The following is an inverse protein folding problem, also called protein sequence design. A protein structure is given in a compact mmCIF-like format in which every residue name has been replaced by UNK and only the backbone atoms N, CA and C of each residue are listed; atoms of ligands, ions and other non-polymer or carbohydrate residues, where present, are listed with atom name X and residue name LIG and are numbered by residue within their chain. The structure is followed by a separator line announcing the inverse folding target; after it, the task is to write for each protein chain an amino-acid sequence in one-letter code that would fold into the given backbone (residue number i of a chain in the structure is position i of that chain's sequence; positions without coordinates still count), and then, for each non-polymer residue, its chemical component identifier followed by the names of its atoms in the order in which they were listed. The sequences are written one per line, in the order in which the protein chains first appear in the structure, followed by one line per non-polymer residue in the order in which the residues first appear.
data_IF_241425271205
#
_entry.id   IF_241425271205
#
_cell.length_a   1.000
_cell.length_b   1.000
_cell.length_c   1.000
_cell.angle_alpha   90.00
_cell.angle_beta   90.00
_cell.angle_gamma   90.00
#
_symmetry.space_group_name_H-M   'P 1'
#
loop_
_entity.id
_entity.type
_entity.pdbx_description
1 polymer ?
#
# COMPACT_ATOMS: atom_id res chain seq x y z
N UNK A 1 -0.34 -0.81 -11.43
CA UNK A 1 -1.31 -0.20 -12.94
C UNK A 1 -0.61 1.02 -12.57
N UNK A 2 0.53 1.93 -13.18
CA UNK A 2 1.05 3.24 -13.34
C UNK A 2 -0.27 3.58 -14.31
N UNK A 3 -1.12 5.05 -13.42
CA UNK A 3 -1.52 6.10 -14.20
C UNK A 3 -0.61 6.80 -15.22
N UNK A 4 -1.21 7.19 -16.16
CA UNK A 4 -0.57 8.48 -16.84
C UNK A 4 -0.44 9.77 -15.86
N UNK A 5 -1.22 9.68 -15.23
CA UNK A 5 -1.79 11.29 -14.38
C UNK A 5 -1.75 10.96 -12.82
N UNK A 6 -0.44 12.02 -12.67
CA UNK A 6 -0.86 11.83 -11.16
C UNK A 6 -1.38 12.85 -10.37
N UNK A 7 -2.40 11.89 -9.54
CA UNK A 7 -3.52 12.73 -8.39
C UNK A 7 -2.66 12.63 -7.22
N UNK A 8 -2.91 13.79 -6.46
CA UNK A 8 -2.52 13.90 -4.75
C UNK A 8 -3.75 14.89 -4.32
N UNK A 9 -4.29 13.86 -3.60
CA UNK A 9 -5.53 14.39 -2.52
C UNK A 9 -5.17 14.94 -1.07
N UNK A 10 -5.70 15.59 -0.67
CA UNK A 10 -5.72 15.79 0.78
C UNK A 10 -6.36 14.07 1.55
N UNK A 11 -5.86 14.20 3.07
CA UNK A 11 -6.20 13.22 3.92
C UNK A 11 -7.83 13.15 3.21
N UNK A 12 -8.57 12.40 3.69
CA UNK A 12 -9.79 11.82 3.22
C UNK A 12 -10.49 10.72 4.11
N UNK A 13 -10.79 11.05 5.19
CA UNK A 13 -11.38 9.84 6.05
C UNK A 13 -12.10 9.18 5.44
N UNK A 14 -12.66 8.63 4.74
CA UNK A 14 -13.72 7.98 3.69
C UNK A 14 -12.49 6.58 3.33
N UNK A 15 -11.25 6.64 3.58
CA UNK A 15 -10.42 6.19 2.92
C UNK A 15 -10.23 4.49 3.99
N UNK A 16 -10.67 4.83 5.12
CA UNK A 16 -10.56 4.02 5.99
C UNK A 16 -12.00 3.29 5.55
N UNK A 17 -12.88 3.63 5.50
CA UNK A 17 -13.88 2.95 5.16
C UNK A 17 -14.18 2.09 3.45
N UNK A 18 -13.75 2.68 3.07
CA UNK A 18 -12.89 2.27 1.79
C UNK A 18 -12.13 0.36 1.50
N UNK A 19 -11.09 1.13 2.94
CA UNK A 19 -10.66 -0.23 3.23
C UNK A 19 -10.87 -1.25 3.86
N UNK A 20 -11.96 -0.75 4.79
CA UNK A 20 -12.74 -1.76 5.88
C UNK A 20 -13.85 -2.31 4.61
N UNK A 21 -14.20 -2.33 3.46
CA UNK A 21 -15.36 -3.10 2.63
C UNK A 21 -14.08 -3.99 1.95
N UNK A 22 -12.82 -3.23 1.09
CA UNK A 22 -11.86 -4.51 0.79
C UNK A 22 -11.46 -5.49 1.82
N UNK A 23 -11.09 -5.18 2.96
CA UNK A 23 -11.09 -5.76 3.96
C UNK A 23 -11.69 -7.09 4.69
N UNK A 24 -13.16 -6.71 4.11
CA UNK A 24 -14.50 -7.09 4.41
C UNK A 24 -14.70 -8.62 3.37
N UNK A 25 -14.44 -8.47 2.16
CA UNK A 25 -14.24 -9.09 0.93
C UNK A 25 -12.78 -10.29 1.07
N UNK A 26 -11.77 -10.15 1.50
CA UNK A 26 -10.95 -10.34 1.60
C UNK A 26 -11.07 -11.69 2.97
N UNK A 27 -11.37 -10.82 4.06
CA UNK A 27 -11.46 -11.77 5.11
C UNK A 27 -12.60 -13.18 4.65
N UNK A 28 -13.35 -12.63 4.02
CA UNK A 28 -14.52 -13.88 3.52
C UNK A 28 -14.04 -14.84 2.78
N UNK A 29 -13.44 -14.37 1.75
CA UNK A 29 -12.49 -15.24 0.79
C UNK A 29 -11.24 -16.03 1.54
N UNK A 30 -10.22 -15.67 2.63
CA UNK A 30 -9.09 -15.92 2.69
C UNK A 30 -9.51 -16.72 4.16
N UNK A 31 -10.43 -16.50 5.12
CA UNK A 31 -10.61 -17.33 5.98
C UNK A 31 -9.49 -17.12 7.05
N UNK A 32 -8.75 -18.24 7.55
CA UNK A 32 -7.80 -18.50 8.94
C UNK A 32 -7.05 -18.39 8.35
N UNK A 33 -6.64 -18.68 6.93
CA UNK A 33 -5.45 -18.30 6.29
C UNK A 33 -4.75 -17.13 6.16
N UNK A 34 -5.74 -16.08 5.81
CA UNK A 34 -4.97 -14.57 6.67
C UNK A 34 -4.95 -14.02 8.34
N UNK A 35 -3.77 -14.34 8.69
CA UNK A 35 -3.38 -14.16 10.09
C UNK A 35 -3.85 -12.60 10.14
N UNK A 36 -3.59 -11.78 9.05
CA UNK A 36 -4.53 -10.44 9.71
C UNK A 36 -4.24 -9.57 7.81
N UNK A 37 -5.23 -8.70 8.02
CA UNK A 37 -5.29 -7.88 6.60
C UNK A 37 -4.55 -6.50 7.43
N UNK A 38 -3.40 -6.13 6.86
CA UNK A 38 -2.95 -4.55 6.88
C UNK A 38 -3.16 -3.15 6.27
N UNK A 39 -3.73 -2.12 6.72
CA UNK A 39 -3.94 -0.76 5.86
C UNK A 39 -2.44 -0.30 6.25
N UNK A 40 -1.79 -0.25 4.73
CA UNK A 40 -0.57 0.78 4.64
C UNK A 40 -0.23 1.51 3.94
N UNK A 41 0.45 2.05 4.04
CA UNK A 41 0.80 3.02 2.78
C UNK A 41 -0.04 4.86 2.84
N UNK A 42 -0.30 5.78 2.48
CA UNK A 42 -0.19 6.87 2.56
C UNK A 42 -1.48 7.12 2.93
N UNK A 43 -2.48 6.35 2.52
CA UNK A 43 -3.96 6.51 2.78
C UNK A 43 -4.03 6.22 4.58
N UNK A 44 -3.00 5.53 5.12
CA UNK A 44 -3.75 4.61 5.94
C UNK A 44 -3.09 5.68 7.58
N UNK A 45 -2.80 6.72 6.83
CA UNK A 45 -2.20 7.50 7.88
C UNK A 45 -2.93 9.09 8.08
N UNK A 46 -3.36 9.24 9.04
CA UNK A 46 -4.51 10.27 9.60
C UNK A 46 -3.71 11.66 9.04
N UNK A 47 -4.19 12.35 7.98
CA UNK A 47 -3.73 13.91 7.85
C UNK A 47 -2.81 13.61 6.57
N UNK A 48 -2.76 12.70 6.05
CA UNK A 48 -1.40 12.15 4.93
C UNK A 48 -2.38 12.56 3.64
N UNK A 49 -1.53 13.58 2.90
CA UNK A 49 -1.87 13.76 1.21
C UNK A 49 -1.81 12.70 1.02
N UNK A 50 -2.55 12.19 -0.49
CA UNK A 50 -2.05 11.05 -1.37
C UNK A 50 -2.77 10.28 -2.35
N UNK A 51 -1.85 9.74 -3.46
CA UNK A 51 -3.15 9.58 -4.22
C UNK A 51 -3.86 8.28 -3.63
N UNK A 52 -5.44 8.89 -4.46
CA UNK A 52 -6.63 7.82 -4.14
C UNK A 52 -6.67 6.06 -4.05
N UNK A 53 -5.40 6.11 -3.57
CA UNK A 53 -5.37 4.09 -3.78
C UNK A 53 -4.70 3.56 -2.39
N UNK A 54 -5.78 2.72 -2.13
CA UNK A 54 -5.70 2.08 -1.20
C UNK A 54 -4.63 1.12 -1.25
N UNK A 55 -3.24 0.87 0.10
CA UNK A 55 -2.41 -0.03 0.26
C UNK A 55 -2.73 -1.32 1.31
N UNK A 56 -3.04 -2.73 0.71
CA UNK A 56 -3.10 -3.56 1.70
C UNK A 56 -2.53 -4.74 1.36
N UNK A 57 -1.56 -5.21 2.69
CA UNK A 57 -1.00 -6.58 2.64
C UNK A 57 -1.86 -7.13 3.34
N UNK A 58 -2.39 -8.24 2.85
CA UNK A 58 -2.42 -9.78 3.41
C UNK A 58 -1.48 -10.55 3.98
N UNK A 59 -1.69 -11.15 5.26
CA UNK A 59 -0.54 -11.56 5.63
C UNK A 59 -0.71 -12.97 6.17
N UNK A 60 -0.03 -13.80 6.06
CA UNK A 60 0.26 -14.98 5.95
C UNK A 60 1.29 -16.00 6.95
N UNK A 61 0.85 -17.12 7.54
CA UNK A 61 1.68 -17.58 8.12
C UNK A 61 3.42 -17.76 7.36
N UNK A 62 3.49 -18.36 6.70
CA UNK A 62 4.65 -18.49 5.98
C UNK A 62 4.33 -19.24 4.17
N UNK A 63 5.70 -19.15 3.70
CA UNK A 63 5.80 -19.34 2.04
C UNK A 63 4.13 -20.65 2.25
N UNK A 64 4.72 -21.67 2.94
CA UNK A 64 3.75 -22.75 2.60
C UNK A 64 2.21 -22.71 2.02
N UNK A 65 1.83 -21.36 2.75
CA UNK A 65 0.77 -21.04 2.67
C UNK A 65 -0.14 -20.11 1.34
N UNK A 66 1.50 -19.40 0.66
CA UNK A 66 0.76 -19.20 -0.44
C UNK A 66 0.26 -19.55 -1.74
N UNK A 67 0.46 -20.89 -2.63
CA UNK A 67 -0.62 -21.63 -3.03
C UNK A 67 -1.92 -21.17 -2.82
N UNK A 68 -2.68 -22.10 -1.35
CA UNK A 68 -3.57 -22.05 -1.22
C UNK A 68 -4.28 -20.21 -1.60
N UNK A 69 -3.41 -19.46 -0.57
CA UNK A 69 -3.79 -18.42 -1.08
C UNK A 69 -4.06 -17.16 -2.48
N UNK A 70 -3.57 -17.98 -3.39
CA UNK A 70 -3.03 -17.52 -4.30
C UNK A 70 -4.58 -17.84 -4.86
N UNK A 71 -5.41 -19.89 -5.04
CA UNK A 71 -6.15 -19.93 -5.10
C UNK A 71 -7.43 -18.97 -4.51
N UNK A 72 -7.29 -19.11 -2.93
CA UNK A 72 -8.58 -18.44 -2.70
C UNK A 72 -8.84 -17.26 -3.28
N UNK A 73 -8.07 -16.22 -3.24
CA UNK A 73 -7.50 -14.79 -4.37
C UNK A 73 -8.23 -15.13 -5.43
N UNK A 74 -7.89 -15.71 -6.02
CA UNK A 74 -8.48 -16.18 -7.37
C UNK A 74 -10.63 -16.26 -7.83
N UNK A 75 -10.62 -17.23 -6.56
CA UNK A 75 -12.11 -16.95 -6.46
C UNK A 75 -12.80 -15.85 -6.26
N UNK A 76 -12.45 -15.07 -5.59
CA UNK A 76 -12.79 -13.17 -5.95
C UNK A 76 -12.19 -12.50 -6.88
N UNK A 77 -11.69 -12.76 -8.14
CA UNK A 77 -11.10 -12.23 -8.98
C UNK A 77 -9.84 -11.61 -9.08
N UNK A 78 -8.81 -12.10 -7.78
CA UNK A 78 -7.58 -11.52 -8.01
C UNK A 78 -6.91 -12.71 -8.76
N UNK A 79 -5.67 -11.65 -9.67
CA UNK A 79 -4.32 -13.03 -10.22
C UNK A 79 -3.60 -12.96 -9.83
N UNK A 80 -2.52 -13.30 -9.33
CA UNK A 80 -1.37 -13.65 -8.86
C UNK A 80 -0.56 -13.03 -10.05
N UNK A 81 0.56 -12.08 -9.75
CA UNK A 81 1.60 -11.35 -10.60
C UNK A 81 2.91 -11.77 -10.06
N UNK A 82 3.22 -12.51 -9.23
CA UNK A 82 4.67 -12.93 -8.49
C UNK A 82 4.83 -11.41 -7.68
N UNK A 83 6.52 -11.78 -7.35
CA UNK A 83 6.47 -10.61 -6.66
C UNK A 83 6.77 -9.52 -7.08
N UNK A 84 7.43 -9.39 -8.64
CA UNK A 84 7.52 -7.97 -9.23
C UNK A 84 8.92 -7.23 -8.73
N UNK A 85 9.91 -8.10 -8.58
CA UNK A 85 11.35 -7.81 -8.15
C UNK A 85 11.66 -7.68 -6.58
N UNK A 86 10.47 -7.78 -5.72
CA UNK A 86 10.54 -7.21 -4.35
C UNK A 86 10.26 -9.07 -3.59
N UNK A 87 11.02 -9.02 -2.85
CA UNK A 87 11.20 -10.25 -2.26
C UNK A 87 10.02 -10.15 -1.14
N UNK A 88 9.49 -11.23 -0.49
CA UNK A 88 8.39 -11.71 0.65
C UNK A 88 7.21 -10.47 0.55
N UNK A 89 6.99 -9.83 -0.99
CA UNK A 89 5.65 -9.61 -1.09
C UNK A 89 5.71 -9.86 -2.39
N UNK A 90 4.08 -10.42 -2.66
CA UNK A 90 3.68 -11.23 -4.10
C UNK A 90 2.61 -10.21 -4.03
N UNK A 91 2.32 -9.96 -5.38
CA UNK A 91 1.40 -8.91 -5.91
C UNK A 91 0.14 -9.75 -6.34
N UNK A 92 -0.41 -8.63 -6.64
CA UNK A 92 -2.26 -9.47 -7.43
C UNK A 92 -2.91 -8.53 -7.91
N UNK A 93 -3.53 -8.75 -9.26
CA UNK A 93 -4.03 -7.69 -10.09
C UNK A 93 -5.57 -8.39 -10.11
N UNK A 94 -6.36 -7.39 -10.64
CA UNK A 94 -7.86 -7.17 -10.31
C UNK A 94 -8.53 -6.64 -11.92
N UNK A 95 -9.65 -7.04 -12.69
CA UNK A 95 -10.34 -6.21 -13.38
C UNK A 95 -11.85 -6.45 -13.04
N UNK A 96 -12.88 -5.66 -12.86
CA UNK A 96 -14.19 -5.80 -13.04
C UNK A 96 -14.81 -5.36 -11.29
N UNK A 97 -13.69 -4.75 -10.30
CA UNK A 97 -14.42 -4.17 -9.18
C UNK A 97 -14.96 -3.07 -8.79
N UNK A 98 -15.72 -2.72 -9.72
CA UNK A 98 -16.56 -0.92 -9.39
C UNK A 98 -16.87 -0.40 -8.29
N UNK A 99 -17.60 -1.66 -7.24
CA UNK A 99 -17.99 -1.48 -5.84
C UNK A 99 -16.60 -1.16 -5.10
N UNK A 100 -15.58 -1.47 -5.14
CA UNK A 100 -14.45 -1.47 -4.42
C UNK A 100 -13.63 -0.03 -4.93
N UNK A 101 -12.97 0.67 -3.81
CA UNK A 101 -12.53 2.02 -4.56
C UNK A 101 -10.91 1.33 -4.91
N UNK A 102 -10.37 1.88 -5.72
CA UNK A 102 -8.45 1.18 -6.53
C UNK A 102 -7.93 1.09 -5.20
N UNK A 103 -6.97 -0.20 -5.39
CA UNK A 103 -6.42 -0.44 -4.56
C UNK A 103 -5.13 -1.62 -4.85
N UNK A 104 -4.14 -1.86 -4.53
CA UNK A 104 -2.84 -2.82 -4.55
C UNK A 104 -3.25 -3.73 -3.77
N UNK A 105 -3.10 -4.81 -3.94
CA UNK A 105 -3.15 -6.16 -3.02
C UNK A 105 -1.83 -7.21 -3.12
N UNK A 106 -1.73 -6.94 -1.61
CA UNK A 106 -0.46 -7.94 -1.76
C UNK A 106 -0.03 -8.75 -0.75
N UNK A 107 0.05 -10.22 -0.77
CA UNK A 107 0.37 -11.27 0.22
C UNK A 107 1.83 -11.72 0.69
N UNK A 108 1.72 -11.12 1.97
CA UNK A 108 3.08 -11.48 2.58
C UNK A 108 3.50 -12.33 4.25
N UNK A 109 4.72 -13.00 3.52
CA UNK A 109 4.88 -14.55 4.95
C UNK A 109 5.06 -13.33 6.08
N UNK A 110 4.36 -14.05 7.58
CA UNK A 110 4.71 -12.76 8.78
C UNK A 110 6.02 -12.55 9.41
N UNK A 111 7.34 -13.02 7.96
CA UNK A 111 8.55 -12.89 8.67
C UNK A 111 9.23 -11.74 7.54
N UNK A 112 8.25 -11.07 6.60
CA UNK A 112 8.87 -10.80 5.51
C UNK A 112 9.05 -9.15 6.15
N UNK A 113 10.55 -8.76 5.52
CA UNK A 113 11.26 -7.16 5.64
C UNK A 113 10.35 -6.50 4.91
N UNK A 114 9.68 -6.91 4.03
CA UNK A 114 8.54 -5.71 3.25
C UNK A 114 7.41 -4.95 3.92
N UNK A 115 6.86 -6.42 4.75
CA UNK A 115 5.84 -6.42 5.00
C UNK A 115 6.28 -5.34 6.39
N UNK A 116 7.31 -5.61 7.04
CA UNK A 116 8.27 -4.98 8.24
C UNK A 116 8.27 -3.48 8.09
N UNK A 117 9.03 -3.24 6.97
CA UNK A 117 9.20 -2.26 6.03
C UNK A 117 7.91 -0.86 6.27
N UNK A 118 6.76 -1.51 5.70
CA UNK A 118 5.31 -0.77 5.40
C UNK A 118 4.99 -1.16 6.91
N UNK A 119 4.68 -1.77 7.87
CA UNK A 119 4.23 -1.34 9.04
C UNK A 119 4.87 -0.43 9.66
N UNK A 120 6.21 -0.40 10.03
CA UNK A 120 7.09 0.59 10.36
C UNK A 120 6.95 2.02 9.93
N UNK A 121 7.15 2.23 8.82
CA UNK A 121 7.02 3.29 8.19
C UNK A 121 5.27 3.73 8.48
N UNK A 122 4.47 3.18 8.62
CA UNK A 122 3.51 3.39 9.03
C UNK A 122 3.20 3.78 9.88
N UNK A 123 3.66 3.04 11.11
CA UNK A 123 3.66 3.66 12.45
C UNK A 123 4.48 5.08 12.88
N UNK A 124 5.53 4.66 12.04
CA UNK A 124 6.06 6.33 12.01
C UNK A 124 5.97 7.84 11.72
N UNK A 125 4.90 7.41 10.96
CA UNK A 125 4.18 8.55 10.22
C UNK A 125 2.87 8.78 10.89
N UNK A 126 2.68 7.64 11.37
CA UNK A 126 1.32 8.20 12.54
C UNK A 126 1.53 8.51 13.80
N UNK A 127 2.92 8.43 14.59
CA UNK A 127 3.34 9.48 15.35
C UNK A 127 4.31 10.08 14.98
N UNK A 128 4.54 10.93 14.39
CA UNK A 128 4.88 11.82 13.98
C UNK A 128 4.32 13.22 12.50
N UNK A 129 3.48 13.88 13.28
CA UNK A 129 2.58 14.92 12.57
C UNK A 129 3.62 15.78 11.49
N UNK A 130 4.13 16.10 12.05
CA UNK A 130 5.31 17.03 11.26
C UNK A 130 5.79 16.31 10.33
N UNK A 131 6.39 14.88 10.18
CA UNK A 131 6.51 14.21 9.06
C UNK A 131 5.46 14.06 8.04
N UNK A 132 4.40 13.68 8.52
CA UNK A 132 3.15 13.77 7.34
C UNK A 132 2.81 15.00 6.59
N UNK A 133 3.38 16.40 7.80
CA UNK A 133 2.94 17.52 6.89
C UNK A 133 4.27 17.45 5.59
N UNK A 134 5.39 17.21 5.97
CA UNK A 134 6.51 17.51 5.27
C UNK A 134 5.81 16.74 3.77
N UNK A 135 5.98 15.36 3.83
CA UNK A 135 5.76 14.80 3.31
C UNK A 135 4.78 14.63 2.26
N UNK A 136 3.70 15.29 2.90
CA UNK A 136 2.38 15.52 2.10
C UNK A 136 2.36 16.92 0.89
N UNK A 137 3.12 18.12 1.76
CA UNK A 137 4.02 18.75 0.90
C UNK A 137 4.53 18.42 -0.08
N UNK A 138 5.44 17.72 0.22
CA UNK A 138 6.11 17.09 -1.02
C UNK A 138 5.66 16.51 -2.40
N UNK A 139 4.93 15.68 -1.96
CA UNK A 139 4.07 15.29 -2.98
C UNK A 139 3.05 15.57 -3.23
N UNK A 140 2.39 16.67 -2.87
CA UNK A 140 1.67 17.93 -3.41
C UNK A 140 2.63 18.76 -4.24
N UNK A 141 3.75 19.37 -4.02
CA UNK A 141 4.33 19.90 -5.10
C UNK A 141 5.10 19.30 -6.36
N UNK A 142 5.41 17.53 -5.91
CA UNK A 142 5.97 17.12 -6.92
C UNK A 142 4.44 16.54 -8.19
N UNK A 143 3.20 16.58 -7.61
CA UNK A 143 2.12 16.56 -8.79
C UNK A 143 1.57 17.68 -9.13
N UNK A 144 1.78 18.79 -8.70
CA UNK A 144 1.58 20.13 -9.38
C UNK A 144 2.83 20.20 -10.29
N UNK A 145 3.64 19.74 -10.39
CA UNK A 145 5.54 19.88 -10.99
C UNK A 145 5.31 18.90 -12.50
N UNK A 146 5.12 17.73 -11.53
CA UNK A 146 4.99 16.73 -12.78
C UNK A 146 3.59 16.16 -12.93
N UNK A 147 2.22 16.83 -13.25
CA UNK A 147 1.37 15.88 -13.45
C UNK A 147 1.34 14.58 -14.62
N UNK A 148 1.84 14.83 -15.16
CA UNK A 148 1.62 13.82 -16.04
C UNK A 148 3.29 12.91 -16.38
N UNK A 149 4.12 13.11 -15.58
CA UNK A 149 5.49 12.51 -15.80
C UNK A 149 5.58 11.67 -14.22
N UNK A 150 4.84 10.72 -14.36
CA UNK A 150 4.86 9.69 -13.42
C UNK A 150 6.68 9.36 -12.79
N UNK A 151 7.84 9.30 -13.64
CA UNK A 151 9.29 9.09 -13.42
C UNK A 151 9.88 10.38 -12.49
N UNK A 152 9.29 11.89 -12.75
CA UNK A 152 9.63 13.04 -12.25
C UNK A 152 9.33 12.86 -11.03
N UNK A 153 7.88 12.57 -10.94
CA UNK A 153 6.96 12.66 -9.63
C UNK A 153 7.93 11.83 -8.88
N UNK A 154 8.28 10.64 -9.22
CA UNK A 154 8.71 9.60 -8.19
C UNK A 154 10.31 10.09 -7.63
N UNK A 155 11.14 10.82 -8.75
CA UNK A 155 12.04 11.95 -8.17
C UNK A 155 12.16 12.90 -7.56
N UNK A 156 11.58 13.31 -7.54
CA UNK A 156 10.86 14.80 -6.49
C UNK A 156 10.84 14.25 -5.62
N UNK A 157 9.76 13.35 -4.60
CA UNK A 157 9.55 12.67 -3.53
C UNK A 157 10.95 12.01 -3.36
N UNK A 158 11.65 11.73 -3.92
CA UNK A 158 12.75 10.29 -3.30
C UNK A 158 13.45 10.99 -2.64
N UNK A 159 13.87 12.21 -2.34
CA UNK A 159 15.19 12.32 -1.19
C UNK A 159 13.94 12.51 -0.33
N UNK A 160 12.90 12.82 -0.24
CA UNK A 160 11.86 13.19 1.36
C UNK A 160 11.67 11.49 1.51
N UNK A 161 11.17 10.55 0.90
CA UNK A 161 11.40 9.36 1.28
C UNK A 161 12.41 8.66 1.84
N UNK A 162 13.89 8.74 1.37
CA UNK A 162 14.99 8.24 2.20
C UNK A 162 15.26 9.12 3.15
N UNK A 163 14.74 10.46 3.62
CA UNK A 163 15.47 10.98 4.82
C UNK A 163 14.36 10.65 5.61
N UNK A 164 12.73 9.94 5.47
CA UNK A 164 12.04 9.37 6.54
C UNK A 164 12.08 8.14 6.61
N UNK A 165 12.57 7.86 5.80
CA UNK A 165 13.35 5.89 5.88
C UNK A 165 14.33 5.95 6.88
N UNK A 166 15.17 6.72 7.15
CA UNK A 166 16.58 7.06 7.59
C UNK A 166 16.33 7.35 9.53
N UNK A 167 15.32 8.47 9.21
CA UNK A 167 14.86 9.00 10.44
C UNK A 167 14.21 7.43 11.27
N UNK A 168 13.41 6.53 10.59
CA UNK A 168 13.13 5.27 10.91
C UNK A 168 13.23 4.13 11.42
N UNK A 169 14.83 4.45 10.99
CA UNK A 169 15.89 3.46 10.61
C UNK A 169 15.29 2.30 9.74
N UNK A 170 14.80 2.35 8.66
CA UNK A 170 14.73 1.89 7.26
C UNK A 170 15.91 2.04 6.31
N UNK A 171 16.99 2.25 6.98
CA UNK A 171 17.87 2.66 5.57
C UNK A 171 18.80 1.09 5.10
N UNK A 172 18.77 1.34 4.12
CA UNK A 172 19.69 0.27 3.10
C UNK A 172 21.07 0.35 3.43
#
# INVERSE_FOLDING_TARGET
MRTAHVVVLPYDPKWNEDFSAIRAELEAAMGELALRIEHVGSTSVEGMSAKPCIDVDVVIQDRTCLKAAIERLASIGYVHEGNLGIEGREAFCYTGKPHLQLHHLYVCPADSEELRRHITFREFLRQNPDAVKWYSRVKEQAAQRFPDDIERYLEYKSPCIAELYRMCGLEE
#
